data_IF_865363763674
#
_entry.id   IF_865363763674
#
_cell.length_a   1.000
_cell.length_b   1.000
_cell.length_c   1.000
_cell.angle_alpha   90.00
_cell.angle_beta   90.00
_cell.angle_gamma   90.00
#
_symmetry.space_group_name_H-M   'P 1'
#
loop_
_entity.id
_entity.type
_entity.pdbx_description
1 polymer ?
#
# COMPACT_ATOMS: atom_id res chain seq x y z
N UNK A 1 -4.30 -20.40 12.44
CA UNK A 1 -2.69 -19.93 11.87
C UNK A 1 -2.91 -18.37 10.81
N UNK A 2 -1.86 -17.49 11.07
CA UNK A 2 -1.58 -16.42 11.05
C UNK A 2 -1.66 -15.43 10.25
N UNK A 3 -2.74 -14.87 10.63
CA UNK A 3 -3.29 -13.07 9.91
C UNK A 3 -2.08 -12.15 9.53
N UNK A 4 -1.27 -12.01 8.09
CA UNK A 4 -0.34 -11.65 7.54
C UNK A 4 -0.92 -9.89 7.68
N UNK A 5 -0.36 -9.02 8.13
CA UNK A 5 -1.03 -7.70 8.09
C UNK A 5 -0.67 -7.71 6.46
N UNK A 6 -0.73 -7.62 4.99
CA UNK A 6 -1.18 -7.27 3.80
C UNK A 6 -1.76 -5.95 4.37
N UNK A 7 -2.04 -5.05 3.04
CA UNK A 7 -3.24 -4.02 2.95
C UNK A 7 -4.61 -4.79 3.03
N UNK A 8 -5.58 -4.35 4.25
CA UNK A 8 -7.09 -4.73 4.54
C UNK A 8 -7.62 -4.73 3.32
N UNK A 9 -8.37 -5.90 2.71
CA UNK A 9 -8.51 -6.76 1.27
C UNK A 9 -9.84 -5.98 1.14
N UNK A 10 -10.05 -4.61 0.22
CA UNK A 10 -11.00 -3.71 -0.39
C UNK A 10 -11.97 -4.57 -0.41
N UNK A 11 -13.68 -4.31 -0.45
CA UNK A 11 -14.88 -4.35 -0.98
C UNK A 11 -15.58 -3.84 -1.65
N UNK A 12 -15.40 -4.38 -3.21
CA UNK A 12 -16.01 -3.01 -3.52
C UNK A 12 -17.51 -3.62 -4.44
N UNK A 13 -18.54 -2.40 -4.51
CA UNK A 13 -19.63 -3.16 -5.43
C UNK A 13 -20.09 -2.67 -6.85
N UNK A 14 -18.59 -3.89 -7.14
CA UNK A 14 -18.79 -4.31 -9.10
C UNK A 14 -18.14 -5.56 -8.99
N UNK A 15 -19.18 -5.93 -10.20
CA UNK A 15 -18.64 -7.29 -10.93
C UNK A 15 -17.17 -7.45 -10.87
N UNK A 16 -17.05 -9.07 -10.87
CA UNK A 16 -15.44 -9.27 -10.63
C UNK A 16 -14.79 -9.46 -12.85
N UNK A 17 -14.94 -8.99 -13.62
CA UNK A 17 -15.37 -9.50 -15.18
C UNK A 17 -15.21 -7.37 -14.99
N UNK A 18 -15.99 -6.39 -14.71
CA UNK A 18 -15.50 -5.77 -15.01
C UNK A 18 -14.79 -4.80 -13.84
N UNK A 19 -14.30 -5.18 -12.87
CA UNK A 19 -13.47 -4.81 -11.61
C UNK A 19 -12.00 -4.97 -12.39
N UNK A 20 -11.64 -6.20 -13.30
CA UNK A 20 -10.32 -6.67 -13.74
C UNK A 20 -10.23 -5.98 -14.81
N UNK A 21 -11.44 -5.61 -16.04
CA UNK A 21 -11.57 -4.41 -17.18
C UNK A 21 -11.17 -2.90 -16.61
N UNK A 22 -11.38 -2.26 -16.05
CA UNK A 22 -11.41 -1.31 -15.72
C UNK A 22 -9.86 -1.49 -15.04
N UNK A 23 -9.35 -2.14 -14.17
CA UNK A 23 -7.96 -2.34 -13.31
C UNK A 23 -7.36 -2.40 -14.44
N UNK A 24 -7.19 -3.23 -15.45
CA UNK A 24 -6.21 -3.92 -16.76
C UNK A 24 -6.14 -2.88 -18.14
N UNK A 25 -7.38 -1.74 -17.73
CA UNK A 25 -7.59 -0.28 -18.95
C UNK A 25 -6.87 0.74 -18.65
N UNK A 26 -6.64 0.88 -17.19
CA UNK A 26 -6.31 2.12 -16.59
C UNK A 26 -5.01 2.06 -16.34
N UNK A 27 -4.41 3.31 -16.81
CA UNK A 27 -3.35 3.90 -16.22
C UNK A 27 -3.73 5.16 -15.23
N UNK A 28 -3.51 4.47 -13.49
CA UNK A 28 -3.88 5.69 -12.53
C UNK A 28 -2.07 6.05 -11.90
N UNK A 29 -2.30 7.34 -11.70
CA UNK A 29 -1.46 8.18 -10.96
C UNK A 29 -2.03 9.09 -10.20
N UNK A 30 -1.20 9.56 -9.48
CA UNK A 30 -0.83 10.70 -8.35
C UNK A 30 0.38 11.25 -7.99
N UNK A 31 0.42 12.98 -7.67
CA UNK A 31 0.91 13.37 -7.41
C UNK A 31 1.54 13.20 -5.66
N UNK A 32 3.22 12.95 -5.56
CA UNK A 32 3.30 12.63 -4.18
C UNK A 32 4.97 13.82 -4.15
N UNK A 33 4.28 15.13 -3.44
CA UNK A 33 5.39 16.12 -3.64
C UNK A 33 5.35 16.34 -5.04
N UNK A 34 6.97 16.36 -5.18
CA UNK A 34 7.13 16.75 -6.78
C UNK A 34 7.18 15.77 -7.91
N UNK A 35 7.39 14.65 -7.33
CA UNK A 35 6.78 13.58 -8.27
C UNK A 35 5.42 12.84 -8.76
N UNK A 36 5.59 12.35 -9.47
CA UNK A 36 4.45 11.88 -10.03
C UNK A 36 4.61 10.25 -9.84
N UNK A 37 3.60 9.45 -9.23
CA UNK A 37 3.32 7.81 -9.16
C UNK A 37 2.68 7.31 -10.08
N UNK A 38 2.60 6.63 -10.54
CA UNK A 38 2.31 5.98 -11.64
C UNK A 38 1.68 3.97 -11.43
N UNK A 39 0.52 3.15 -11.72
CA UNK A 39 0.68 1.69 -11.50
C UNK A 39 -0.38 2.24 -13.21
N UNK A 40 0.38 1.07 -13.91
CA UNK A 40 -0.34 0.11 -14.98
C UNK A 40 -0.30 -1.04 -14.98
N UNK A 41 -1.40 -1.60 -15.62
CA UNK A 41 -0.93 -3.36 -15.52
C UNK A 41 0.07 -3.89 -16.79
N UNK A 42 0.12 -4.85 -16.18
CA UNK A 42 1.68 -5.56 -16.69
C UNK A 42 1.55 -6.83 -17.07
N UNK A 43 -0.26 -7.10 -17.30
CA UNK A 43 -0.05 -8.28 -17.90
C UNK A 43 -1.14 -9.40 -17.03
N UNK A 44 -1.53 -10.90 -17.11
CA UNK A 44 -2.51 -11.54 -16.59
C UNK A 44 -1.76 -12.12 -15.74
N UNK A 45 -2.51 -12.38 -14.81
CA UNK A 45 -1.43 -13.71 -13.51
C UNK A 45 -2.70 -14.85 -13.19
N UNK A 46 -2.08 -15.99 -13.05
CA UNK A 46 -3.18 -17.12 -12.40
C UNK A 46 -4.28 -16.84 -11.80
N UNK A 47 -3.75 -16.16 -10.60
CA UNK A 47 -4.82 -15.86 -9.60
C UNK A 47 -4.91 -14.11 -9.79
N UNK A 48 -4.72 -13.54 -10.85
CA UNK A 48 -4.93 -11.83 -10.91
C UNK A 48 -4.57 -10.86 -11.86
N UNK A 49 -3.99 -9.97 -11.83
CA UNK A 49 -3.82 -8.87 -12.66
C UNK A 49 -2.17 -8.47 -12.17
N UNK A 50 -1.03 -8.78 -13.08
CA UNK A 50 0.51 -8.36 -12.75
C UNK A 50 0.11 -6.35 -12.39
N UNK A 51 0.92 -6.18 -11.93
CA UNK A 51 0.71 -4.38 -12.08
C UNK A 51 2.11 -3.75 -12.24
N UNK A 52 2.54 -2.72 -12.76
CA UNK A 52 3.62 -1.98 -12.43
C UNK A 52 3.27 -0.56 -11.53
N UNK A 53 4.62 -0.45 -10.83
CA UNK A 53 4.72 0.55 -10.23
C UNK A 53 5.87 1.84 -10.79
N UNK A 54 5.88 3.07 -10.80
CA UNK A 54 7.17 4.01 -11.01
C UNK A 54 7.97 3.92 -9.71
N UNK A 55 9.39 3.66 -9.93
CA UNK A 55 10.34 3.84 -8.92
C UNK A 55 10.21 2.46 -7.62
N UNK A 56 9.73 1.22 -7.86
CA UNK A 56 9.18 0.53 -7.03
C UNK A 56 10.50 -0.58 -7.12
N UNK A 57 11.58 -0.20 -8.09
CA UNK A 57 12.74 -1.50 -8.12
C UNK A 57 12.06 -3.03 -8.52
N UNK A 58 12.58 -3.45 -8.14
CA UNK A 58 12.55 -5.25 -8.11
C UNK A 58 10.64 -5.38 -7.59
N UNK A 59 10.25 -4.70 -6.91
CA UNK A 59 8.87 -5.27 -6.28
C UNK A 59 7.66 -4.83 -7.69
N UNK A 60 8.29 -4.05 -8.72
CA UNK A 60 7.44 -3.64 -9.57
C UNK A 60 7.02 -4.01 -10.31
N UNK A 61 8.22 -5.39 -10.52
CA UNK A 61 7.71 -6.90 -11.55
C UNK A 61 6.94 -7.75 -10.79
N UNK A 62 7.04 -8.16 -9.25
CA UNK A 62 6.71 -8.89 -8.34
C UNK A 62 4.97 -8.63 -7.92
N UNK A 63 4.17 -7.41 -7.73
CA UNK A 63 2.83 -7.23 -7.76
C UNK A 63 2.21 -7.75 -8.39
N UNK A 64 0.96 -8.69 -7.78
CA UNK A 64 -0.46 -8.93 -8.16
C UNK A 64 -1.47 -8.38 -7.67
N UNK A 65 -2.17 -7.58 -8.32
CA UNK A 65 -3.69 -7.18 -7.82
C UNK A 65 -4.45 -8.66 -7.36
N UNK A 66 -5.19 -9.20 -6.45
CA UNK A 66 -5.89 -10.70 -6.69
C UNK A 66 -7.34 -10.10 -6.66
N UNK A 67 -8.03 -10.96 -7.03
CA UNK A 67 -9.66 -10.73 -7.26
C UNK A 67 -10.41 -12.15 -6.71
N UNK A 68 -11.30 -11.48 -5.44
CA UNK A 68 -11.83 -12.68 -5.13
C UNK A 68 -13.54 -12.21 -5.44
N UNK A 69 -14.06 -12.97 -5.62
CA UNK A 69 -16.03 -12.84 -6.06
C UNK A 69 -16.42 -13.21 -4.70
N UNK A 70 -17.16 -12.06 -4.08
CA UNK A 70 -17.65 -12.40 -2.55
C UNK A 70 -19.05 -12.03 -2.99
N UNK A 71 -19.62 -12.05 -4.08
CA UNK A 71 -21.06 -12.00 -4.27
C UNK A 71 -21.63 -11.48 -5.98
N UNK A 72 -22.59 -11.37 -6.45
CA UNK A 72 -22.68 -11.58 -7.75
C UNK A 72 -22.41 -9.95 -8.60
N UNK A 73 -22.22 -9.15 -7.50
CA UNK A 73 -22.05 -7.59 -7.65
C UNK A 73 -20.83 -6.80 -7.06
N UNK A 74 -19.99 -8.04 -6.02
CA UNK A 74 -19.43 -7.57 -5.56
C UNK A 74 -17.86 -8.32 -5.65
N UNK A 75 -16.81 -7.76 -5.36
CA UNK A 75 -15.07 -8.13 -5.77
C UNK A 75 -14.73 -7.93 -4.44
N UNK A 76 -13.97 -9.17 -4.06
CA UNK A 76 -12.68 -8.30 -2.63
C UNK A 76 -11.35 -8.24 -4.18
N UNK A 77 -10.54 -7.10 -3.92
CA UNK A 77 -9.54 -6.87 -4.14
C UNK A 77 -8.50 -6.76 -3.29
N UNK A 78 -7.16 -7.33 -3.52
CA UNK A 78 -5.81 -7.95 -2.34
C UNK A 78 -4.73 -7.41 -3.17
N UNK A 79 -3.88 -6.70 -3.20
CA UNK A 79 -2.71 -6.22 -3.84
C UNK A 79 -1.82 -7.31 -2.55
N UNK A 80 -0.91 -8.27 -3.71
CA UNK A 80 0.14 -9.17 -3.37
C UNK A 80 1.44 -8.57 -3.95
N UNK A 81 2.32 -8.12 -3.12
CA UNK A 81 3.76 -7.77 -3.66
C UNK A 81 4.70 -8.70 -3.09
N UNK A 82 4.70 -9.57 -2.59
CA UNK A 82 5.34 -11.01 -2.18
C UNK A 82 6.06 -10.73 -0.75
N UNK A 83 6.52 -11.44 -0.31
CA UNK A 83 7.82 -11.33 1.00
C UNK A 83 9.00 -11.47 0.52
N UNK A 84 9.68 -11.02 1.00
CA UNK A 84 11.27 -11.19 0.96
C UNK A 84 11.70 -11.69 2.00
N UNK A 85 12.14 -11.54 3.40
CA UNK A 85 12.13 -12.65 4.41
C UNK A 85 13.09 -11.27 5.15
N UNK A 86 13.73 -10.39 4.55
CA UNK A 86 13.90 -9.42 5.68
C UNK A 86 13.15 -8.02 5.85
N UNK A 87 13.25 -7.18 7.12
CA UNK A 87 12.22 -6.41 7.44
C UNK A 87 12.33 -5.56 6.79
N UNK A 88 13.07 -4.94 5.98
CA UNK A 88 13.07 -3.48 5.36
C UNK A 88 12.89 -3.16 3.97
N UNK A 89 13.08 -4.86 3.58
CA UNK A 89 12.29 -5.29 2.29
C UNK A 89 10.58 -5.52 2.17
N UNK A 90 10.20 -5.98 3.50
CA UNK A 90 9.00 -6.40 3.92
C UNK A 90 8.08 -5.10 4.26
N UNK A 91 8.62 -4.08 4.82
CA UNK A 91 7.83 -2.80 5.15
C UNK A 91 7.99 -1.85 3.85
N UNK A 92 8.86 -2.20 2.67
CA UNK A 92 8.43 -1.57 1.49
C UNK A 92 7.69 -1.93 0.55
N UNK A 93 7.21 -3.49 0.54
CA UNK A 93 5.82 -4.17 0.31
C UNK A 93 5.17 -3.69 1.07
N UNK A 94 4.84 -3.72 2.08
CA UNK A 94 3.34 -3.17 2.64
C UNK A 94 3.28 -1.81 2.34
N UNK A 95 4.22 -0.79 1.78
CA UNK A 95 3.79 0.45 1.80
C UNK A 95 3.59 0.35 -0.13
N UNK A 96 4.14 -0.46 -0.96
CA UNK A 96 3.62 -1.12 -1.89
C UNK A 96 2.18 -0.88 -2.05
N UNK A 97 1.74 -2.27 -1.95
CA UNK A 97 0.54 -3.07 -1.48
C UNK A 97 -0.49 -1.71 -1.26
N UNK A 98 -0.24 -0.52 0.12
CA UNK A 98 -1.48 0.54 0.14
C UNK A 98 -1.29 1.49 -0.72
N UNK A 99 0.10 1.68 -1.53
CA UNK A 99 -0.10 2.52 -2.63
C UNK A 99 -0.80 2.06 -3.98
N UNK A 100 -0.81 0.63 -4.03
CA UNK A 100 -1.56 0.13 -4.64
C UNK A 100 -2.95 -0.39 -4.69
N UNK A 101 -3.40 -0.53 -3.50
CA UNK A 101 -4.73 -0.37 -3.07
C UNK A 101 -5.67 1.27 -3.42
N UNK A 102 -4.72 2.32 -3.11
CA UNK A 102 -5.21 3.38 -3.23
C UNK A 102 -5.34 3.54 -4.85
N UNK A 103 -4.59 3.06 -5.29
CA UNK A 103 -4.77 3.40 -6.87
C UNK A 103 -5.45 2.64 -7.73
N UNK A 104 -5.91 1.35 -7.05
CA UNK A 104 -6.83 0.16 -7.31
C UNK A 104 -8.35 1.62 -6.97
N UNK A 105 -8.68 1.78 -5.82
CA UNK A 105 -9.76 2.80 -5.57
C UNK A 105 -9.46 3.53 -6.59
N UNK A 106 -9.16 4.60 -6.49
CA UNK A 106 -9.49 5.43 -7.72
C UNK A 106 -9.87 5.21 -9.02
N UNK A 107 -8.88 3.80 -9.26
CA UNK A 107 -9.54 3.26 -10.70
C UNK A 107 -10.79 3.01 -10.64
N UNK A 108 -11.45 2.57 -9.47
CA UNK A 108 -12.85 1.80 -9.42
C UNK A 108 -13.81 2.81 -9.14
N UNK A 109 -13.82 3.90 -7.88
CA UNK A 109 -14.55 4.87 -7.61
C UNK A 109 -14.46 5.56 -8.31
N UNK A 110 -13.18 6.20 -8.82
CA UNK A 110 -13.38 8.03 -9.06
C UNK A 110 -12.52 8.69 -7.72
N UNK A 111 -12.45 8.19 -6.58
CA UNK A 111 -12.04 9.24 -5.31
C UNK A 111 -10.73 9.09 -5.61
N UNK A 112 -10.04 10.37 -5.55
CA UNK A 112 -8.63 10.78 -5.30
C UNK A 112 -7.56 10.48 -4.54
N UNK A 113 -6.16 9.71 -4.87
CA UNK A 113 -5.29 9.27 -3.50
C UNK A 113 -4.95 10.40 -2.64
N UNK A 114 -5.05 10.02 -1.35
CA UNK A 114 -4.92 11.23 -0.24
C UNK A 114 -3.47 10.57 -0.73
N UNK A 115 -2.35 11.23 -0.69
CA UNK A 115 -0.89 11.45 -0.84
C UNK A 115 -0.44 11.42 0.49
N UNK A 116 -1.04 12.38 1.34
CA UNK A 116 -0.78 12.80 3.05
C UNK A 116 -0.85 11.60 3.61
N UNK A 117 -1.84 10.85 3.78
CA UNK A 117 -2.57 9.94 4.52
C UNK A 117 -1.63 8.70 4.07
N UNK A 118 -1.03 8.60 2.41
CA UNK A 118 -0.17 7.00 1.91
C UNK A 118 1.17 7.70 2.59
N UNK A 119 1.72 8.72 2.81
CA UNK A 119 2.70 9.33 3.60
C UNK A 119 2.62 9.05 4.84
N UNK A 120 1.71 8.69 5.55
CA UNK A 120 1.65 8.86 7.22
C UNK A 120 1.43 7.40 7.41
N UNK A 121 0.79 6.27 6.61
CA UNK A 121 1.11 5.28 6.52
C UNK A 121 2.37 4.39 6.19
N UNK A 122 3.17 5.00 5.21
CA UNK A 122 4.46 4.55 4.70
C UNK A 122 5.07 4.50 6.52
N UNK A 123 5.18 5.94 7.11
CA UNK A 123 6.11 6.26 8.46
C UNK A 123 5.61 5.38 9.61
N UNK A 124 4.28 5.22 9.77
CA UNK A 124 3.52 4.11 10.47
C UNK A 124 4.42 2.89 10.17
N UNK A 125 4.20 1.83 8.90
CA UNK A 125 4.88 0.99 8.61
C UNK A 125 6.57 1.10 9.05
N UNK A 126 7.30 2.02 8.34
CA UNK A 126 8.57 1.88 8.94
C UNK A 126 9.08 2.19 10.62
N UNK A 127 8.12 2.50 11.35
CA UNK A 127 8.42 2.70 12.64
C UNK A 127 8.16 1.60 13.12
N UNK A 128 6.73 0.67 12.86
CA UNK A 128 6.61 -0.93 13.20
C UNK A 128 7.66 -1.63 12.73
N UNK A 129 8.60 -1.39 11.47
CA UNK A 129 8.94 -2.47 11.33
C UNK A 129 10.44 -2.23 11.61
N UNK A 130 10.75 -0.96 12.15
CA UNK A 130 12.34 -0.35 13.07
C UNK A 130 13.00 -1.42 13.97
N UNK A 131 12.60 -2.11 15.14
CA UNK A 131 12.91 -2.52 15.59
C UNK A 131 13.55 -4.31 15.04
N UNK A 132 13.07 -4.39 13.85
CA UNK A 132 12.83 -5.46 12.96
C UNK A 132 14.75 -5.07 11.95
N UNK A 133 14.57 -4.37 11.64
CA UNK A 133 15.26 -3.83 10.65
C UNK A 133 16.42 -3.51 11.70
N UNK A 134 16.48 -3.16 12.85
CA UNK A 134 17.99 -2.67 13.22
C UNK A 134 18.28 -3.79 14.21
N UNK A 135 17.80 -4.98 14.16
CA UNK A 135 18.27 -6.26 14.40
C UNK A 135 18.80 -7.23 13.35
N UNK A 136 18.75 -6.71 12.00
CA UNK A 136 19.10 -7.14 10.45
C UNK A 136 20.26 -5.88 10.22
N UNK A 137 20.84 -4.91 11.17
CA UNK A 137 21.49 -4.27 10.91
C UNK A 137 21.68 -3.48 10.11
N UNK A 138 20.42 -2.43 9.97
CA UNK A 138 19.65 -0.99 9.87
C UNK A 138 20.28 -0.21 10.68
N UNK A 139 21.24 0.46 10.63
CA UNK A 139 21.54 1.39 11.44
C UNK A 139 20.25 2.61 10.75
N UNK A 140 19.62 2.76 11.32
CA UNK A 140 19.16 4.62 10.30
C UNK A 140 19.40 5.73 11.45
N UNK A 141 19.49 6.77 10.94
CA UNK A 141 20.22 8.21 11.88
C UNK A 141 19.22 8.11 12.94
N UNK A 142 19.63 8.23 14.18
CA UNK A 142 19.09 7.64 15.62
C UNK A 142 18.31 9.14 15.39
N UNK A 143 18.70 10.65 15.17
CA UNK A 143 17.99 11.47 15.38
C UNK A 143 16.48 11.45 14.27
N UNK A 144 16.47 10.95 13.59
CA UNK A 144 15.25 11.21 12.25
C UNK A 144 14.60 10.28 12.94
N UNK A 145 14.59 8.87 12.99
CA UNK A 145 13.94 8.05 14.06
C UNK A 145 13.33 8.59 15.44
N UNK A 146 14.21 8.92 16.07
CA UNK A 146 13.10 9.30 17.52
C UNK A 146 12.20 10.64 16.78
N UNK A 147 12.46 11.41 16.15
CA UNK A 147 11.92 12.74 15.69
C UNK A 147 10.44 11.69 15.52
N UNK A 148 10.65 11.09 14.60
CA UNK A 148 9.62 10.12 14.09
C UNK A 148 8.78 9.51 14.64
N UNK A 149 9.26 9.13 16.04
CA UNK A 149 8.51 8.34 16.82
C UNK A 149 7.93 9.43 18.07
N UNK A 150 8.94 10.41 18.48
CA UNK A 150 8.09 11.25 18.95
C UNK A 150 6.99 11.97 18.09
N UNK A 151 6.88 12.77 16.97
CA UNK A 151 6.00 12.90 16.45
C UNK A 151 4.53 12.01 16.52
N UNK A 152 4.76 10.43 16.34
CA UNK A 152 3.88 9.89 16.93
C UNK A 152 3.23 9.27 17.44
N UNK A 153 4.02 9.95 18.68
CA UNK A 153 3.84 10.20 20.84
C UNK A 153 2.65 10.83 20.54
N UNK A 154 3.20 11.82 20.03
CA UNK A 154 2.41 13.25 20.07
C UNK A 154 1.22 13.51 19.66
N UNK A 155 1.30 12.93 18.18
CA UNK A 155 -0.58 12.42 17.12
C UNK A 155 -0.81 11.52 18.05
N UNK A 156 -0.93 10.75 18.58
CA UNK A 156 -1.39 9.77 19.57
C UNK A 156 -1.94 10.04 20.63
N UNK A 157 -1.09 10.95 21.09
CA UNK A 157 -1.56 11.78 22.56
C UNK A 157 -2.71 13.01 21.77
N UNK A 158 -2.28 13.73 20.70
CA UNK A 158 -3.76 14.97 20.27
C UNK A 158 -4.90 13.94 20.54
N UNK A 159 -4.57 12.36 19.88
CA UNK A 159 -5.95 12.30 18.83
C UNK A 159 -6.56 11.74 20.61
N UNK A 160 -5.95 11.53 21.95
CA UNK A 160 -6.40 11.15 22.46
C UNK A 160 -7.01 12.49 23.70
N UNK A 161 -6.64 13.62 23.34
CA UNK A 161 -6.78 14.57 24.05
C UNK A 161 -7.87 15.28 23.74
N UNK A 162 -8.26 15.00 22.45
CA UNK A 162 -9.90 15.20 21.79
C UNK A 162 -9.70 16.61 21.41
N UNK A 163 -8.54 17.46 20.75
CA UNK A 163 -8.75 18.66 20.54
C UNK A 163 -8.49 18.67 18.84
N UNK A 164 -9.86 18.42 18.45
CA UNK A 164 -10.45 18.25 16.85
C UNK A 164 -11.07 18.96 16.82
N UNK A 165 -10.66 20.46 16.68
CA UNK A 165 -11.61 21.58 16.07
C UNK A 165 -11.35 21.77 14.65
#
# INVERSE_FOLDING_TARGET
MLSACGADADVYAIPLAEAKARIASTKASYKAGSQTRWMRSAGVAADGLRVKLSNAGTYSSSCVVRFETVGSDKTRITPDCGDTGAAITDAGVQFFEREIAALVRQTLTGEPVDAELLGREMAAIVIKSFPKMQKEGFEADEKWVEAQKEAAIQRAEDQKAGWAD
#
